data_IF_898724199626
#
_entry.id   IF_898724199626
#
_cell.length_a   1.000
_cell.length_b   1.000
_cell.length_c   1.000
_cell.angle_alpha   90.00
_cell.angle_beta   90.00
_cell.angle_gamma   90.00
#
_symmetry.space_group_name_H-M   'P 1'
#
loop_
_entity.id
_entity.type
_entity.pdbx_description
1 polymer ?
#
# COMPACT_ATOMS: atom_id res chain seq x y z
N UNK A 1 -5.56 17.26 69.29
CA UNK A 1 -4.63 17.41 68.39
C UNK A 1 -4.08 16.56 68.00
N UNK A 2 -3.71 15.54 68.63
CA UNK A 2 -2.94 14.14 67.89
C UNK A 2 -4.20 13.25 67.12
N UNK A 3 -5.68 13.24 66.81
CA UNK A 3 -6.19 12.51 65.75
C UNK A 3 -6.40 13.84 64.13
N UNK A 4 -5.93 14.39 64.88
CA UNK A 4 -6.09 15.61 63.92
C UNK A 4 -4.75 15.75 62.42
N UNK A 5 -3.55 15.23 63.21
CA UNK A 5 -2.41 15.34 62.79
C UNK A 5 -2.18 13.42 62.45
N UNK A 6 -3.23 12.84 62.56
CA UNK A 6 -3.26 11.75 62.05
C UNK A 6 -3.63 11.24 61.05
N UNK A 7 -5.63 11.75 61.14
CA UNK A 7 -6.24 11.93 59.57
C UNK A 7 -5.32 13.01 58.35
N UNK A 8 -4.46 13.91 58.77
CA UNK A 8 -4.02 14.74 57.43
C UNK A 8 -2.92 13.83 57.35
N UNK A 9 -1.83 13.70 57.65
CA UNK A 9 -1.26 12.21 56.93
C UNK A 9 -1.75 11.36 56.42
N UNK A 10 -2.93 10.78 57.50
CA UNK A 10 -3.24 9.34 56.22
C UNK A 10 -4.09 9.78 55.21
N UNK A 11 -4.59 11.40 55.07
CA UNK A 11 -5.24 12.06 54.06
C UNK A 11 -4.23 12.15 52.58
N UNK A 12 -2.92 12.98 53.19
CA UNK A 12 -1.57 12.73 51.99
C UNK A 12 -1.09 11.49 51.69
N UNK A 13 -0.80 10.68 52.63
CA UNK A 13 -0.83 9.14 52.35
C UNK A 13 -1.43 8.58 50.96
N UNK A 14 -2.64 8.92 51.07
CA UNK A 14 -3.74 8.15 50.45
C UNK A 14 -3.64 8.89 48.76
N UNK A 15 -3.27 10.16 49.08
CA UNK A 15 -3.51 11.15 47.44
C UNK A 15 -1.87 10.67 47.08
N UNK A 16 -0.81 10.43 47.90
CA UNK A 16 0.10 9.99 47.58
C UNK A 16 0.20 8.88 46.44
N UNK A 17 -0.61 7.93 47.44
CA UNK A 17 -0.36 6.63 46.58
C UNK A 17 -1.59 6.57 45.61
N UNK A 18 -2.81 7.14 45.34
CA UNK A 18 -3.24 7.40 44.39
C UNK A 18 -2.66 8.40 43.26
N UNK A 19 -2.08 9.02 43.49
CA UNK A 19 -0.88 9.59 42.14
C UNK A 19 0.04 8.81 41.83
N UNK A 20 0.49 7.82 42.70
CA UNK A 20 1.80 7.27 42.07
C UNK A 20 1.34 5.62 41.47
N UNK A 21 -0.07 5.31 41.88
CA UNK A 21 -0.57 4.00 41.34
C UNK A 21 -1.78 4.59 39.88
N UNK A 22 -2.01 5.84 39.76
CA UNK A 22 -3.04 6.37 38.73
C UNK A 22 -1.69 6.70 37.95
N UNK A 23 -0.44 7.18 38.08
CA UNK A 23 0.27 7.68 37.25
C UNK A 23 1.07 6.42 36.55
N UNK A 24 1.70 5.51 37.19
CA UNK A 24 1.93 4.03 37.22
C UNK A 24 1.13 3.33 36.08
N UNK A 25 0.18 3.58 36.33
CA UNK A 25 -0.95 2.59 35.04
C UNK A 25 -0.96 3.69 33.98
N UNK A 26 -1.02 4.97 34.16
CA UNK A 26 -1.00 5.69 33.31
C UNK A 26 -0.01 5.78 32.28
N UNK A 27 1.24 5.78 32.44
CA UNK A 27 2.41 5.63 31.82
C UNK A 27 2.13 4.17 31.08
N UNK A 28 2.37 2.98 32.11
CA UNK A 28 2.08 1.74 31.47
C UNK A 28 1.00 1.49 30.39
N UNK A 29 0.13 2.02 30.55
CA UNK A 29 -1.15 1.88 29.62
C UNK A 29 -0.87 3.16 28.10
N UNK A 30 -0.08 3.89 28.43
CA UNK A 30 0.01 5.15 27.82
C UNK A 30 0.85 4.51 26.34
N UNK A 31 1.83 3.76 26.48
CA UNK A 31 2.68 3.16 25.21
C UNK A 31 2.04 2.13 24.40
N UNK A 32 0.71 1.26 25.19
CA UNK A 32 0.36 0.79 23.85
C UNK A 32 -1.39 1.32 23.38
N UNK A 33 -1.95 2.22 24.46
CA UNK A 33 -2.56 3.18 23.55
C UNK A 33 -2.16 4.19 22.51
N UNK A 34 -1.53 4.62 22.99
CA UNK A 34 -0.45 5.52 22.07
C UNK A 34 -0.50 4.35 20.37
N UNK A 35 0.38 3.31 20.76
CA UNK A 35 0.32 2.32 19.39
C UNK A 35 -0.91 2.49 18.92
N UNK A 36 -1.77 2.07 19.33
CA UNK A 36 -3.29 1.15 19.44
C UNK A 36 -3.51 2.46 18.14
N UNK A 37 -3.76 3.70 18.73
CA UNK A 37 -3.82 5.14 18.10
C UNK A 37 -3.47 5.37 16.25
N UNK A 38 -2.21 4.97 16.92
CA UNK A 38 -0.92 5.48 15.33
C UNK A 38 -1.47 4.71 14.68
N UNK A 39 -1.72 2.88 14.77
CA UNK A 39 -1.93 1.79 13.81
C UNK A 39 -3.06 2.32 13.40
N UNK A 40 -4.38 2.63 14.30
CA UNK A 40 -5.68 2.42 13.78
C UNK A 40 -5.68 3.80 12.65
N UNK A 41 -5.04 5.25 12.95
CA UNK A 41 -4.85 6.12 12.12
C UNK A 41 -4.16 5.42 10.87
N UNK A 42 -2.98 5.21 10.86
CA UNK A 42 -2.68 4.24 9.68
C UNK A 42 -3.16 3.46 8.84
N UNK A 43 -4.03 2.65 9.30
CA UNK A 43 -4.82 1.51 8.91
C UNK A 43 -5.69 2.29 8.05
N UNK A 44 -6.56 3.24 8.90
CA UNK A 44 -7.86 4.12 8.12
C UNK A 44 -6.97 5.30 6.91
N UNK A 45 -5.69 5.64 6.95
CA UNK A 45 -5.50 6.45 5.85
C UNK A 45 -5.17 5.35 4.90
N UNK A 46 -4.69 4.37 5.61
CA UNK A 46 -4.11 3.24 3.87
C UNK A 46 -5.37 2.86 3.57
N UNK A 47 -6.70 2.69 3.74
CA UNK A 47 -7.66 1.93 3.58
C UNK A 47 -8.34 3.34 2.39
N UNK A 48 -8.34 4.62 3.14
CA UNK A 48 -8.56 5.51 1.54
C UNK A 48 -7.91 5.68 0.91
N UNK A 49 -6.92 5.65 0.75
CA UNK A 49 -5.68 5.72 0.04
C UNK A 49 -5.82 4.61 -1.17
N UNK A 50 -6.26 3.34 -0.73
CA UNK A 50 -6.82 2.27 -1.78
C UNK A 50 -8.32 2.45 -2.35
N UNK A 51 -9.08 2.95 -1.47
CA UNK A 51 -10.18 3.20 -2.09
C UNK A 51 -10.69 4.43 -2.77
N UNK A 52 -9.56 5.29 -3.14
CA UNK A 52 -9.51 6.15 -4.00
C UNK A 52 -8.41 5.86 -4.79
N UNK A 53 -7.23 4.65 -4.96
CA UNK A 53 -6.98 4.41 -6.15
C UNK A 53 -7.97 3.47 -6.88
N UNK A 54 -8.62 2.98 -5.99
CA UNK A 54 -9.71 2.02 -6.81
C UNK A 54 -10.67 2.78 -7.46
N UNK A 55 -11.30 3.80 -7.37
CA UNK A 55 -11.92 5.17 -7.97
C UNK A 55 -11.76 5.71 -9.05
N UNK A 56 -9.87 6.11 -8.89
CA UNK A 56 -9.52 6.31 -9.76
C UNK A 56 -8.99 5.57 -10.54
N UNK A 57 -8.91 4.21 -10.51
CA UNK A 57 -8.61 2.83 -11.29
C UNK A 57 -9.64 3.18 -12.46
N UNK A 58 -11.11 2.94 -11.74
CA UNK A 58 -12.12 2.87 -12.86
C UNK A 58 -12.23 4.30 -13.24
N UNK A 59 -12.23 5.71 -13.50
CA UNK A 59 -12.08 7.16 -14.11
C UNK A 59 -11.16 6.46 -15.51
N UNK A 60 -9.70 6.38 -14.70
CA UNK A 60 -8.71 6.43 -15.86
C UNK A 60 -9.31 5.41 -16.84
N UNK A 61 -9.97 3.94 -16.21
CA UNK A 61 -10.52 3.24 -17.50
C UNK A 61 -11.76 3.31 -18.66
N UNK A 62 -12.29 4.51 -17.94
CA UNK A 62 -13.33 5.18 -18.43
C UNK A 62 -12.30 6.70 -19.83
N UNK A 63 -11.47 7.04 -18.91
CA UNK A 63 -10.86 8.29 -19.95
C UNK A 63 -10.09 7.24 -21.18
N UNK A 64 -9.28 6.18 -20.42
CA UNK A 64 -8.34 5.11 -21.53
C UNK A 64 -9.41 4.31 -22.79
N UNK A 65 -10.29 3.84 -22.35
CA UNK A 65 -11.06 2.88 -23.85
C UNK A 65 -11.93 3.65 -24.35
N UNK A 66 -11.69 5.50 -23.96
CA UNK A 66 -13.28 6.30 -24.85
C UNK A 66 -11.89 7.22 -25.63
N UNK A 67 -12.08 6.74 -27.18
CA UNK A 67 -11.28 6.67 -28.35
C UNK A 67 -11.49 8.21 -28.81
N UNK A 68 -12.63 9.05 -28.23
CA UNK A 68 -12.71 10.52 -28.56
C UNK A 68 -11.63 11.07 -27.39
N UNK A 69 -11.27 10.82 -26.86
CA UNK A 69 -10.13 11.00 -25.54
C UNK A 69 -9.07 10.95 -25.85
N UNK A 70 -8.60 9.90 -26.49
CA UNK A 70 -7.07 9.35 -26.72
C UNK A 70 -6.90 9.37 -27.98
N UNK A 71 -7.98 8.98 -28.84
CA UNK A 71 -7.37 9.04 -30.34
C UNK A 71 -7.40 7.96 -30.73
N UNK A 72 -6.37 7.24 -31.73
CA UNK A 72 -5.93 6.13 -31.44
C UNK A 72 -4.38 5.62 -31.44
N UNK A 73 -4.12 6.48 -30.51
CA UNK A 73 -2.22 6.51 -29.72
C UNK A 73 -2.73 5.36 -29.05
N UNK A 74 -1.46 4.87 -29.12
CA UNK A 74 -1.22 3.53 -27.82
C UNK A 74 -1.04 4.35 -26.66
N UNK A 75 -1.66 3.98 -25.49
CA UNK A 75 -1.37 4.22 -23.93
C UNK A 75 -0.49 3.01 -23.44
N UNK A 76 0.74 3.75 -22.96
CA UNK A 76 1.56 2.90 -22.11
C UNK A 76 1.00 3.89 -20.29
N UNK A 77 1.14 2.58 -19.79
CA UNK A 77 1.09 3.26 -17.87
C UNK A 77 2.26 2.80 -17.17
N UNK A 78 2.67 3.18 -16.58
CA UNK A 78 3.64 3.61 -15.51
C UNK A 78 3.37 4.36 -13.82
N UNK A 79 3.11 3.42 -13.22
CA UNK A 79 3.37 3.95 -11.52
C UNK A 79 4.10 2.90 -10.42
N UNK A 80 4.25 3.63 -9.52
CA UNK A 80 4.44 3.16 -8.43
C UNK A 80 3.66 2.91 -7.34
N UNK A 81 3.90 2.14 -6.17
CA UNK A 81 2.98 2.22 -4.98
C UNK A 81 1.86 2.58 -5.14
N UNK A 82 0.75 3.41 -5.03
CA UNK A 82 -0.50 3.31 -5.04
C UNK A 82 -1.46 3.66 -6.38
N UNK A 83 -0.17 4.33 -6.92
CA UNK A 83 -0.28 4.83 -8.63
C UNK A 83 -0.19 3.86 -9.50
N UNK A 84 0.85 2.52 -8.70
CA UNK A 84 0.57 1.16 -9.68
C UNK A 84 -0.86 0.47 -9.23
N UNK A 85 -1.29 0.88 -8.15
CA UNK A 85 -2.49 -0.21 -7.66
C UNK A 85 -3.68 0.90 -8.93
N UNK A 86 -3.89 1.79 -8.68
CA UNK A 86 -5.16 3.01 -9.70
C UNK A 86 -4.50 2.44 -11.50
N UNK A 87 -3.33 2.34 -11.40
CA UNK A 87 -3.18 1.34 -13.04
C UNK A 87 -3.76 -0.21 -12.97
N UNK A 88 -3.39 -1.05 -11.91
CA UNK A 88 -3.66 -2.42 -11.95
C UNK A 88 -5.48 -2.18 -11.74
N UNK A 89 -6.08 -1.60 -11.10
CA UNK A 89 -7.48 -1.55 -10.88
C UNK A 89 -8.46 -1.06 -12.44
N UNK A 90 -7.57 0.02 -12.76
CA UNK A 90 -7.57 0.16 -14.51
C UNK A 90 -7.73 -0.37 -15.26
N UNK A 91 -6.67 -1.49 -15.22
CA UNK A 91 -6.94 -3.11 -15.80
C UNK A 91 -8.07 -3.60 -16.18
N UNK A 92 -7.76 -4.26 -14.46
CA UNK A 92 -8.94 -4.76 -13.98
C UNK A 92 -10.64 -4.47 -14.31
N UNK A 93 -10.68 -3.09 -14.85
CA UNK A 93 -11.98 -2.52 -14.81
C UNK A 93 -12.23 -2.82 -16.77
N UNK A 94 -10.97 -2.18 -17.36
CA UNK A 94 -10.94 -2.48 -18.80
C UNK A 94 -11.58 -3.69 -18.94
N UNK A 95 -10.96 -4.52 -18.65
CA UNK A 95 -11.45 -6.11 -18.69
C UNK A 95 -12.58 -6.54 -18.57
N UNK A 96 -12.89 -6.15 -17.13
CA UNK A 96 -14.49 -6.18 -16.69
C UNK A 96 -15.97 -5.31 -17.97
N UNK A 97 -15.02 -4.28 -18.96
CA UNK A 97 -15.70 -3.81 -19.22
C UNK A 97 -15.63 -4.72 -20.91
N UNK A 98 -14.86 -5.61 -20.72
CA UNK A 98 -14.71 -6.08 -22.12
C UNK A 98 -13.94 -5.61 -23.14
N UNK A 99 -13.05 -4.33 -23.25
CA UNK A 99 -12.20 -3.51 -23.38
C UNK A 99 -10.69 -4.27 -23.29
N UNK A 100 -10.42 -5.44 -24.39
CA UNK A 100 -9.32 -6.32 -24.11
C UNK A 100 -8.17 -5.05 -25.24
N UNK A 101 -6.89 -5.34 -24.96
CA UNK A 101 -5.47 -5.14 -26.08
C UNK A 101 -6.05 -3.75 -25.82
N UNK A 102 -6.34 -2.94 -25.16
CA UNK A 102 -6.53 -1.15 -24.77
C UNK A 102 -5.51 -0.93 -24.34
N UNK A 103 -4.42 -1.14 -23.48
CA UNK A 103 -3.47 -0.77 -22.77
C UNK A 103 -2.04 -1.21 -23.39
N UNK A 104 -1.03 -0.63 -24.45
CA UNK A 104 -0.06 -1.22 -24.70
C UNK A 104 1.37 -1.61 -23.97
N UNK A 105 1.35 -1.18 -23.12
CA UNK A 105 2.38 -0.94 -21.85
C UNK A 105 1.90 -0.86 -20.43
N UNK A 106 1.94 -1.61 -19.53
CA UNK A 106 1.87 -1.26 -18.06
C UNK A 106 3.36 -1.82 -17.26
N UNK A 107 4.13 -0.98 -16.74
CA UNK A 107 4.77 -1.25 -15.56
C UNK A 107 4.25 -1.22 -14.14
N UNK A 108 4.07 -1.79 -13.22
CA UNK A 108 3.77 -1.76 -11.91
C UNK A 108 4.54 -2.05 -10.70
N UNK A 109 5.22 -0.62 -9.99
CA UNK A 109 6.36 -0.98 -8.95
C UNK A 109 5.72 -0.81 -7.55
N UNK A 110 6.16 -2.07 -7.08
CA UNK A 110 5.76 -1.95 -5.50
C UNK A 110 4.48 -1.95 -5.35
N UNK A 111 3.89 -2.71 -6.39
CA UNK A 111 2.36 -2.97 -6.27
C UNK A 111 1.87 -3.38 -4.55
N UNK A 112 1.51 -2.36 -4.09
CA UNK A 112 0.61 -3.33 -3.23
C UNK A 112 -1.21 -3.29 -3.37
N UNK A 113 -0.88 -4.34 -4.21
CA UNK A 113 -2.38 -5.44 -4.08
C UNK A 113 -1.96 -7.27 -4.38
N UNK A 114 -2.98 -7.90 -3.93
CA UNK A 114 -2.83 -9.27 -3.92
C UNK A 114 -1.53 -10.15 -5.02
N UNK A 115 -1.30 -11.04 -5.54
CA UNK A 115 -0.62 -11.36 -6.51
C UNK A 115 -2.08 -12.59 -7.05
N UNK A 116 -2.92 -12.53 -6.96
CA UNK A 116 -4.22 -13.41 -7.30
C UNK A 116 -3.39 -13.59 -8.76
N UNK A 117 -3.81 -14.75 -9.22
CA UNK A 117 -3.82 -15.25 -10.11
C UNK A 117 -4.70 -15.12 -11.26
N UNK A 118 -6.07 -14.92 -10.57
CA UNK A 118 -7.07 -14.56 -11.25
C UNK A 118 -7.60 -12.95 -11.78
N UNK A 119 -7.10 -12.18 -10.72
CA UNK A 119 -7.26 -10.60 -10.61
C UNK A 119 -5.96 -9.66 -12.00
N UNK A 120 -4.89 -10.97 -11.86
CA UNK A 120 -4.04 -10.87 -12.38
C UNK A 120 -3.89 -10.95 -14.30
N UNK A 121 -4.71 -12.42 -14.11
CA UNK A 121 -5.59 -12.47 -15.41
C UNK A 121 -6.27 -11.82 -16.24
N UNK A 122 -7.06 -10.86 -15.76
CA UNK A 122 -8.39 -9.68 -16.47
C UNK A 122 -7.28 -8.32 -16.04
N UNK A 123 -6.30 -8.35 -15.69
CA UNK A 123 -4.99 -7.21 -16.32
C UNK A 123 -4.30 -7.46 -17.07
N UNK A 124 -4.08 -8.67 -17.50
CA UNK A 124 -3.07 -9.22 -18.59
C UNK A 124 -4.05 -9.23 -19.22
N UNK A 125 -5.60 -9.43 -19.60
CA UNK A 125 -6.50 -9.56 -20.73
C UNK A 125 -6.35 -7.76 -21.32
N UNK A 126 -6.52 -6.75 -20.57
CA UNK A 126 -6.27 -5.74 -21.25
C UNK A 126 -5.47 -5.54 -21.69
N UNK A 127 -3.75 -5.58 -21.24
CA UNK A 127 -2.64 -5.10 -21.94
C UNK A 127 -2.32 -6.13 -23.29
N UNK A 128 -1.69 -5.35 -24.07
CA UNK A 128 -1.42 -5.79 -25.78
C UNK A 128 -0.12 -6.45 -25.54
N UNK A 129 0.75 -5.20 -25.18
CA UNK A 129 2.23 -5.72 -24.76
C UNK A 129 2.30 -6.22 -23.43
N UNK A 130 3.56 -5.77 -23.14
CA UNK A 130 4.18 -5.88 -22.09
C UNK A 130 3.62 -5.51 -20.38
N UNK A 131 3.13 -6.70 -19.70
CA UNK A 131 2.52 -6.36 -18.46
C UNK A 131 4.34 -6.52 -17.55
N UNK A 132 4.77 -5.73 -16.95
CA UNK A 132 6.23 -5.93 -16.33
C UNK A 132 5.66 -5.65 -14.85
N UNK A 133 5.45 -6.27 -13.41
CA UNK A 133 5.49 -6.63 -12.26
C UNK A 133 6.97 -5.85 -11.49
N UNK A 134 7.27 -5.03 -11.33
CA UNK A 134 8.59 -4.72 -10.60
C UNK A 134 8.39 -4.94 -8.97
N UNK A 135 9.49 -5.77 -8.15
CA UNK A 135 8.97 -5.86 -7.37
C UNK A 135 10.42 -6.13 -6.29
N UNK A 136 10.35 -5.78 -5.01
CA UNK A 136 11.11 -5.73 -4.30
C UNK A 136 11.00 -6.57 -2.85
N UNK A 137 11.61 -7.59 -2.80
CA UNK A 137 11.61 -8.14 -1.32
C UNK A 137 12.11 -8.02 -0.17
N UNK A 138 13.26 -6.77 0.12
CA UNK A 138 13.51 -6.02 0.80
C UNK A 138 12.49 -4.15 1.16
N UNK A 139 11.35 -4.35 0.61
CA UNK A 139 10.56 -3.66 0.99
C UNK A 139 9.70 -2.86 2.15
N UNK A 140 10.66 -3.14 3.24
CA UNK A 140 9.98 -3.24 4.85
C UNK A 140 8.23 -2.56 4.71
N UNK A 141 8.54 -1.63 4.64
CA UNK A 141 7.18 -0.63 4.48
C UNK A 141 6.24 -1.46 4.13
N UNK A 142 5.87 -1.77 2.57
CA UNK A 142 5.23 -2.83 2.24
C UNK A 142 5.05 -4.06 2.83
N UNK A 143 5.90 -4.70 3.41
CA UNK A 143 6.32 -6.00 4.09
C UNK A 143 5.63 -5.73 5.80
N UNK A 144 5.80 -4.33 6.04
CA UNK A 144 5.03 -4.15 7.51
C UNK A 144 3.66 -3.81 7.44
N UNK A 145 3.61 -3.16 6.52
CA UNK A 145 1.99 -2.75 6.56
C UNK A 145 0.88 -4.06 6.25
N UNK A 146 1.26 -4.70 5.01
CA UNK A 146 0.90 -5.97 4.77
C UNK A 146 0.78 -7.48 5.96
N UNK A 147 1.79 -7.86 6.41
CA UNK A 147 1.84 -8.37 7.44
C UNK A 147 1.13 -8.11 8.62
N UNK A 148 0.38 -6.94 9.20
CA UNK A 148 0.09 -6.02 9.80
C UNK A 148 -1.52 -6.58 9.54
N UNK A 149 -1.56 -5.55 7.98
CA UNK A 149 -3.02 -5.87 7.76
C UNK A 149 -4.25 -6.94 7.01
N UNK A 150 -3.18 -7.37 6.37
CA UNK A 150 -3.42 -8.44 5.62
C UNK A 150 -2.97 -10.04 5.72
N UNK A 151 -3.23 -10.52 7.03
CA UNK A 151 -2.19 -11.58 7.51
C UNK A 151 -2.77 -12.98 6.41
N UNK A 152 -0.99 -13.16 5.83
CA UNK A 152 -0.78 -14.46 5.02
C UNK A 152 -1.35 -14.18 3.80
N UNK A 153 -1.43 -12.80 3.25
CA UNK A 153 -1.20 -12.86 1.86
C UNK A 153 -0.45 -12.61 1.24
N UNK A 154 -0.12 -12.94 -0.03
CA UNK A 154 1.33 -12.98 -0.72
C UNK A 154 0.99 -11.56 -1.89
N UNK A 155 1.62 -10.57 -1.52
CA UNK A 155 1.77 -9.67 -2.01
C UNK A 155 2.50 -9.01 -3.41
N UNK A 156 1.99 -8.43 -4.58
CA UNK A 156 2.52 -8.34 -6.04
C UNK A 156 3.68 -8.05 -5.82
N UNK A 157 4.32 -6.77 -4.96
CA UNK A 157 4.98 -5.41 -4.80
C UNK A 157 6.17 -6.16 -4.00
N UNK A 158 6.01 -7.71 -3.47
CA UNK A 158 7.37 -8.21 -2.52
C UNK A 158 7.60 -9.71 -3.36
N UNK A 159 6.65 -10.36 -3.97
CA UNK A 159 6.98 -11.25 -4.85
C UNK A 159 6.69 -11.48 -6.04
N UNK A 160 7.18 -12.09 -7.11
CA UNK A 160 6.80 -12.55 -8.51
C UNK A 160 5.90 -12.75 -8.77
N UNK A 161 4.78 -12.18 -9.74
CA UNK A 161 3.27 -13.21 -9.82
C UNK A 161 3.59 -13.90 -10.98
N UNK A 162 2.84 -15.24 -10.33
CA UNK A 162 3.07 -16.65 -11.14
C UNK A 162 1.92 -16.39 -12.20
N UNK A 163 1.98 -15.82 -13.47
CA UNK A 163 0.84 -15.60 -14.71
C UNK A 163 2.00 -15.67 -16.19
N UNK A 164 1.47 -16.55 -16.86
CA UNK A 164 2.21 -16.21 -18.22
C UNK A 164 1.90 -15.02 -19.04
N UNK A 165 2.99 -13.99 -19.45
CA UNK A 165 2.91 -12.85 -19.79
C UNK A 165 2.92 -11.70 -19.16
N UNK A 166 3.13 -11.92 -17.83
CA UNK A 166 3.33 -11.40 -16.94
C UNK A 166 5.36 -11.13 -16.76
N UNK A 167 6.10 -10.41 -17.05
CA UNK A 167 7.23 -10.13 -16.65
C UNK A 167 7.31 -9.56 -15.20
N UNK A 168 8.38 -10.41 -14.56
CA UNK A 168 8.80 -10.11 -13.22
C UNK A 168 10.21 -9.55 -13.33
N UNK A 169 10.16 -8.07 -12.94
CA UNK A 169 11.66 -7.73 -12.50
C UNK A 169 11.54 -7.36 -11.24
N UNK A 170 12.69 -8.70 -10.93
CA UNK A 170 13.05 -7.74 -8.85
C UNK A 170 14.41 -6.87 -8.67
N UNK A 171 14.32 -5.58 -7.75
CA UNK A 171 14.64 -4.81 -7.80
C UNK A 171 15.09 -4.76 -6.05
N UNK A 172 15.58 -5.88 -5.51
CA UNK A 172 15.77 -5.41 -4.19
C UNK A 172 17.34 -4.59 -4.04
N UNK A 173 17.99 -5.34 -4.95
CA UNK A 173 19.52 -4.32 -4.81
C UNK A 173 19.45 -3.19 -5.45
N UNK A 174 18.14 -2.05 -5.65
CA UNK A 174 17.84 -0.49 -5.93
C UNK A 174 17.46 -0.01 -5.26
N UNK A 175 16.33 -0.74 -4.86
CA UNK A 175 14.87 -0.30 -3.74
C UNK A 175 15.13 -1.29 -2.42
N UNK A 176 15.60 -0.16 -1.46
CA UNK A 176 15.70 -0.94 -0.29
C UNK A 176 14.67 -0.20 0.92
N UNK A 177 14.10 0.84 0.12
CA UNK A 177 12.52 1.62 1.27
C UNK A 177 11.97 1.54 0.08
N UNK A 178 10.72 1.88 0.56
CA UNK A 178 9.11 2.15 -0.28
C UNK A 178 9.36 3.75 -0.74
N UNK A 179 10.47 4.55 0.15
CA UNK A 179 10.28 5.68 -0.20
C UNK A 179 11.48 5.94 -1.05
N UNK A 180 12.00 5.18 -1.80
CA UNK A 180 13.30 5.18 -3.00
C UNK A 180 12.47 4.84 -4.28
N UNK A 181 12.01 4.73 -4.72
CA UNK A 181 10.77 4.62 -6.05
C UNK A 181 10.66 5.69 -6.38
N UNK A 182 10.58 6.81 -5.67
CA UNK A 182 10.36 8.12 -6.93
C UNK A 182 11.65 9.09 -6.93
N UNK A 183 12.67 8.58 -6.37
CA UNK A 183 13.96 8.94 -6.86
C UNK A 183 14.61 7.95 -7.80
N UNK A 184 13.98 6.52 -7.89
CA UNK A 184 15.24 5.83 -8.51
C UNK A 184 14.15 5.50 -9.83
N UNK A 185 12.94 5.72 -10.03
CA UNK A 185 11.97 5.92 -11.03
C UNK A 185 12.46 5.00 -12.64
N UNK A 186 13.66 6.86 -12.48
CA UNK A 186 14.25 6.67 -13.81
C UNK A 186 14.75 5.42 -14.35
N UNK A 187 16.11 4.94 -12.77
CA UNK A 187 16.71 3.98 -13.05
C UNK A 187 15.97 2.77 -13.51
N UNK A 188 14.51 2.17 -12.92
CA UNK A 188 13.83 1.18 -12.75
C UNK A 188 13.50 1.21 -13.92
N UNK A 189 12.80 2.94 -14.75
CA UNK A 189 12.24 2.83 -16.18
C UNK A 189 13.68 2.12 -17.40
N UNK A 190 14.62 2.44 -16.97
CA UNK A 190 15.95 2.45 -18.16
C UNK A 190 16.32 0.60 -17.44
N UNK A 191 16.45 0.06 -16.22
CA UNK A 191 15.99 -1.67 -15.82
C UNK A 191 15.34 -2.17 -16.94
N UNK A 192 13.72 -1.85 -16.72
CA UNK A 192 13.31 -2.51 -17.44
C UNK A 192 12.88 -2.43 -19.29
N UNK A 193 13.71 -1.59 -19.25
CA UNK A 193 13.86 -1.28 -20.57
C UNK A 193 12.94 -0.66 -21.70
N UNK A 194 12.53 0.73 -21.00
CA UNK A 194 10.67 1.55 -21.38
C UNK A 194 12.21 3.04 -21.44
N UNK A 195 12.04 3.20 -22.57
CA UNK A 195 12.87 4.50 -22.88
C UNK A 195 11.56 6.08 -22.87
#
# INVERSE_FOLDING_TARGET
MQDLITEEVATQAGKLWLALSVGAVSMSLAWPVALLRSTASLDNAWMVARNRAQQAGVLLADAVSNRQVVGQRPVSLYGYSFGAAVIFYCLQELSRQGCVNTVQHACLMGLPETNSSAEWRRARCAVSGRLVNVYSSSDWVLGFLYRYMEFGLQVAGLKAVDLQGVENVEVSGVIRHHRDYPKRVPDLMALVGFD
#
